data_IF_546614665175
#
_entry.id   IF_546614665175
#
_cell.length_a   1.000
_cell.length_b   1.000
_cell.length_c   1.000
_cell.angle_alpha   90.00
_cell.angle_beta   90.00
_cell.angle_gamma   90.00
#
_symmetry.space_group_name_H-M   'P 1'
#
loop_
_entity.id
_entity.type
_entity.pdbx_description
1 polymer ?
#
# COMPACT_ATOMS: atom_id res chain seq x y z
N UNK A 1 -64.17 -75.41 21.34
CA UNK A 1 -63.42 -74.68 20.16
C UNK A 1 -63.05 -73.54 19.75
N UNK A 2 -62.69 -73.15 20.11
CA UNK A 2 -62.31 -71.17 19.94
C UNK A 2 -61.04 -71.30 18.89
N UNK A 3 -61.38 -70.52 17.58
CA UNK A 3 -60.20 -70.56 16.55
C UNK A 3 -59.69 -68.69 17.44
N UNK A 4 -58.39 -68.36 17.55
CA UNK A 4 -58.08 -66.84 17.61
C UNK A 4 -57.75 -66.84 15.74
N UNK A 5 -58.06 -65.75 15.47
CA UNK A 5 -57.66 -64.89 14.15
C UNK A 5 -56.15 -63.89 14.66
N UNK A 6 -55.23 -64.22 13.84
CA UNK A 6 -54.13 -63.03 14.34
C UNK A 6 -54.25 -62.01 13.82
N UNK A 7 -54.16 -61.07 13.70
CA UNK A 7 -54.00 -59.60 12.63
C UNK A 7 -53.06 -58.85 12.82
N UNK A 8 -52.02 -59.06 11.28
CA UNK A 8 -50.80 -58.64 11.07
C UNK A 8 -50.60 -57.01 10.75
N UNK A 9 -50.61 -56.34 11.54
CA UNK A 9 -50.35 -55.13 11.13
C UNK A 9 -48.90 -54.76 10.34
N UNK A 10 -48.73 -54.00 9.67
CA UNK A 10 -47.79 -54.14 8.54
C UNK A 10 -47.54 -52.26 8.90
N UNK A 11 -46.38 -51.91 9.59
CA UNK A 11 -46.44 -50.39 9.89
C UNK A 11 -45.31 -50.29 9.07
N UNK A 12 -45.65 -49.20 7.32
CA UNK A 12 -45.18 -48.62 6.58
C UNK A 12 -44.03 -47.61 7.20
N UNK A 13 -42.71 -47.75 7.06
CA UNK A 13 -42.12 -46.78 7.43
C UNK A 13 -42.14 -45.16 6.05
N UNK A 14 -42.40 -44.23 6.42
CA UNK A 14 -41.98 -43.20 5.22
C UNK A 14 -40.67 -42.74 5.95
N UNK A 15 -39.24 -43.07 4.81
CA UNK A 15 -38.54 -41.81 4.76
C UNK A 15 -38.38 -40.80 4.22
N UNK A 16 -38.66 -39.82 4.77
CA UNK A 16 -38.64 -38.40 4.53
C UNK A 16 -37.13 -38.18 4.25
N UNK A 17 -36.52 -38.44 3.19
CA UNK A 17 -35.41 -37.92 2.63
C UNK A 17 -35.05 -36.47 3.10
N UNK A 18 -34.30 -35.86 3.81
CA UNK A 18 -33.85 -34.82 3.67
C UNK A 18 -32.79 -34.20 3.15
N UNK A 19 -33.51 -33.53 1.78
CA UNK A 19 -32.14 -33.11 0.72
C UNK A 19 -31.38 -31.38 1.89
N UNK A 20 -30.42 -32.07 1.79
CA UNK A 20 -29.60 -30.86 2.12
C UNK A 20 -29.43 -30.12 0.64
N UNK A 21 -30.24 -28.66 0.75
CA UNK A 21 -30.10 -28.00 -0.23
C UNK A 21 -28.37 -27.53 0.22
N UNK A 22 -27.74 -27.73 -1.04
CA UNK A 22 -26.41 -26.69 -0.93
C UNK A 22 -26.69 -25.53 -0.81
N UNK A 23 -26.34 -24.73 0.03
CA UNK A 23 -26.02 -22.89 0.27
C UNK A 23 -25.22 -22.48 -1.06
N UNK A 24 -25.75 -21.93 -1.97
CA UNK A 24 -25.11 -21.63 -3.09
C UNK A 24 -24.17 -20.53 -2.22
N UNK A 25 -22.65 -20.79 -2.31
CA UNK A 25 -21.82 -19.75 -1.87
C UNK A 25 -22.22 -18.52 -2.35
N UNK A 26 -22.37 -17.40 -1.57
CA UNK A 26 -22.90 -16.10 -1.96
C UNK A 26 -20.88 -15.37 -3.08
N UNK A 27 -21.82 -15.53 -4.26
CA UNK A 27 -20.63 -14.75 -5.11
C UNK A 27 -19.27 -13.81 -4.91
N UNK A 28 -18.34 -14.22 -4.69
CA UNK A 28 -16.68 -13.62 -4.04
C UNK A 28 -17.37 -11.95 -4.54
N UNK A 29 -16.86 -11.23 -3.85
CA UNK A 29 -16.85 -9.56 -4.13
C UNK A 29 -15.52 -9.52 -4.87
N UNK A 30 -15.15 -10.14 -5.22
CA UNK A 30 -13.66 -9.81 -6.16
C UNK A 30 -13.23 -11.04 -6.90
N UNK A 31 -13.24 -10.75 -8.25
CA UNK A 31 -12.60 -11.65 -9.29
C UNK A 31 -11.14 -11.38 -9.74
N UNK A 32 -10.15 -12.21 -10.23
CA UNK A 32 -9.49 -12.18 -11.25
C UNK A 32 -10.02 -12.37 -12.57
N UNK A 33 -9.25 -10.53 -13.02
CA UNK A 33 -8.85 -10.45 -14.44
C UNK A 33 -7.93 -10.93 -15.00
N UNK A 34 -7.14 -10.68 -13.95
CA UNK A 34 -5.40 -11.15 -15.01
C UNK A 34 -4.19 -10.44 -14.62
N UNK A 35 -2.95 -10.89 -15.17
CA UNK A 35 -1.77 -10.28 -14.62
C UNK A 35 -1.20 -9.85 -16.12
N UNK A 36 -0.43 -8.52 -16.15
CA UNK A 36 0.76 -8.80 -17.16
C UNK A 36 2.20 -8.60 -16.42
N UNK A 37 2.58 -9.11 -16.75
CA UNK A 37 4.42 -9.21 -16.58
C UNK A 37 5.29 -8.61 -17.08
N UNK A 38 5.84 -6.89 -16.51
CA UNK A 38 6.64 -6.18 -17.24
C UNK A 38 8.32 -6.90 -17.67
N UNK A 39 8.50 -7.20 -18.47
CA UNK A 39 10.38 -7.52 -18.28
C UNK A 39 11.01 -7.18 -17.85
N UNK A 40 12.02 -8.27 -16.72
CA UNK A 40 12.90 -7.03 -15.74
C UNK A 40 13.82 -6.26 -16.59
N UNK A 41 13.95 -5.37 -16.06
CA UNK A 41 15.16 -4.31 -16.08
C UNK A 41 15.00 -3.71 -18.06
N UNK A 42 13.59 -3.69 -18.02
CA UNK A 42 12.91 -3.38 -19.44
C UNK A 42 13.59 -1.66 -19.29
N UNK A 43 14.36 -1.89 -20.78
CA UNK A 43 15.14 -0.34 -20.81
C UNK A 43 14.15 0.44 -21.58
N UNK A 44 13.88 1.94 -20.93
CA UNK A 44 12.85 3.05 -21.59
C UNK A 44 13.41 3.71 -21.11
N UNK A 45 13.36 5.12 -22.45
CA UNK A 45 13.99 6.17 -22.21
C UNK A 45 15.27 6.80 -22.11
N UNK A 46 16.43 6.00 -21.49
CA UNK A 46 17.47 6.26 -21.37
C UNK A 46 17.34 5.75 -19.73
N UNK A 47 16.63 5.05 -19.11
CA UNK A 47 16.43 4.55 -17.48
C UNK A 47 15.98 2.89 -17.47
N UNK A 48 16.02 2.27 -16.92
CA UNK A 48 15.29 0.55 -16.41
C UNK A 48 14.19 1.36 -15.61
N UNK A 49 13.44 0.36 -16.14
CA UNK A 49 12.10 0.19 -15.80
C UNK A 49 12.04 -1.17 -14.44
N UNK A 50 11.64 -0.74 -13.34
CA UNK A 50 11.70 -1.64 -12.03
C UNK A 50 11.59 -0.76 -11.03
N UNK A 51 11.30 -1.49 -9.80
CA UNK A 51 11.31 -1.06 -8.14
C UNK A 51 9.97 -0.12 -8.55
N UNK A 52 8.51 -0.80 -9.10
CA UNK A 52 7.46 0.00 -9.24
C UNK A 52 6.77 -0.25 -7.85
N UNK A 53 7.11 0.75 -6.57
CA UNK A 53 6.28 0.56 -5.83
C UNK A 53 5.23 1.59 -5.77
N UNK A 54 4.41 1.65 -6.13
CA UNK A 54 3.42 2.82 -6.33
C UNK A 54 2.24 2.94 -8.18
N UNK A 55 1.68 2.31 -8.23
CA UNK A 55 0.47 3.24 -9.46
C UNK A 55 -0.62 4.03 -8.72
N UNK A 56 -0.93 5.49 -9.94
CA UNK A 56 -2.41 5.74 -9.67
C UNK A 56 -2.87 6.17 -11.16
N UNK A 57 -3.92 6.67 -11.45
CA UNK A 57 -4.63 6.82 -12.51
C UNK A 57 -5.20 8.28 -12.38
N UNK A 58 -4.47 9.25 -13.48
CA UNK A 58 -5.41 10.53 -13.41
C UNK A 58 -7.05 10.36 -13.89
N UNK A 59 -7.28 10.69 -13.36
CA UNK A 59 -9.12 10.91 -13.39
C UNK A 59 -9.49 11.97 -15.22
N UNK A 60 -8.27 12.62 -15.07
CA UNK A 60 -8.80 13.72 -16.16
C UNK A 60 -8.56 13.05 -17.85
N UNK A 61 -7.15 12.66 -17.30
CA UNK A 61 -6.90 11.99 -19.08
C UNK A 61 -6.78 9.99 -19.07
N UNK A 62 -7.22 9.53 -17.84
CA UNK A 62 -7.16 8.25 -18.11
C UNK A 62 -5.24 7.63 -18.18
N UNK A 63 -5.12 8.24 -18.12
CA UNK A 63 -3.22 7.52 -17.54
C UNK A 63 -2.88 7.18 -16.39
N UNK A 64 -2.25 5.96 -16.36
CA UNK A 64 -1.10 6.08 -15.43
C UNK A 64 -0.02 6.38 -15.11
N UNK A 65 -0.26 6.19 -14.13
CA UNK A 65 1.67 6.77 -13.12
C UNK A 65 2.00 5.98 -12.28
N UNK A 66 3.42 5.45 -12.39
CA UNK A 66 4.25 4.42 -11.33
C UNK A 66 5.14 5.48 -11.07
N UNK A 67 5.23 5.15 -9.42
CA UNK A 67 6.92 5.56 -8.97
C UNK A 67 7.45 4.06 -8.97
N UNK A 68 8.97 5.05 -8.78
CA UNK A 68 10.15 3.57 -8.83
C UNK A 68 10.90 4.28 -7.71
N UNK A 69 10.87 3.12 -6.85
CA UNK A 69 11.68 3.26 -5.49
C UNK A 69 13.26 3.26 -5.42
N UNK A 70 13.47 3.43 -6.68
CA UNK A 70 14.73 3.87 -6.89
C UNK A 70 15.92 4.79 -6.36
N UNK A 71 16.59 4.67 -5.35
CA UNK A 71 17.17 5.70 -4.65
C UNK A 71 18.16 6.52 -5.25
N UNK A 72 18.01 6.76 -6.67
CA UNK A 72 18.94 7.34 -7.49
C UNK A 72 20.41 6.28 -7.44
N UNK A 73 19.78 5.20 -7.30
CA UNK A 73 21.39 3.94 -7.14
C UNK A 73 21.11 3.47 -8.84
N UNK A 74 20.07 3.63 -9.68
CA UNK A 74 20.63 2.78 -10.92
C UNK A 74 20.26 4.29 -11.71
N UNK A 75 19.09 4.93 -11.76
CA UNK A 75 18.45 5.75 -12.31
C UNK A 75 18.16 7.11 -11.53
N UNK A 76 18.26 8.36 -11.80
CA UNK A 76 17.29 9.47 -10.87
C UNK A 76 15.92 8.65 -10.41
N UNK A 77 15.64 9.27 -9.53
CA UNK A 77 14.70 9.06 -8.67
C UNK A 77 13.59 9.93 -9.26
N UNK A 78 12.26 9.03 -9.73
CA UNK A 78 11.28 8.87 -10.94
C UNK A 78 9.65 8.61 -10.93
N UNK A 79 9.20 8.78 -11.72
CA UNK A 79 8.01 8.14 -11.58
C UNK A 79 8.00 7.83 -13.53
N UNK A 80 7.05 6.77 -13.51
CA UNK A 80 6.50 6.77 -15.40
C UNK A 80 5.26 6.83 -15.64
N UNK A 81 5.18 7.22 -16.49
CA UNK A 81 3.50 7.35 -17.02
C UNK A 81 3.67 6.37 -18.21
N UNK A 82 2.37 5.55 -18.13
CA UNK A 82 2.00 4.17 -18.71
C UNK A 82 0.51 4.36 -19.43
N UNK A 83 -0.22 3.49 -20.43
CA UNK A 83 -1.58 3.18 -20.67
C UNK A 83 -1.54 1.45 -20.14
N UNK A 84 -2.62 1.28 -19.66
CA UNK A 84 -2.83 0.07 -19.08
C UNK A 84 -4.48 -0.69 -19.62
N UNK A 85 -4.51 -1.29 -20.68
CA UNK A 85 -5.68 -1.72 -21.55
C UNK A 85 -6.23 -2.72 -20.68
N UNK A 86 -7.07 -2.37 -20.27
CA UNK A 86 -8.07 -3.66 -19.01
C UNK A 86 -9.53 -3.37 -19.54
N UNK A 87 -10.39 -4.27 -18.86
CA UNK A 87 -11.58 -4.81 -19.34
C UNK A 87 -12.34 -6.01 -18.84
N UNK A 88 -13.55 -5.96 -19.36
CA UNK A 88 -14.26 -6.91 -18.17
C UNK A 88 -13.51 -8.65 -18.59
N UNK A 89 -13.13 -8.42 -20.20
CA UNK A 89 -12.42 -9.93 -20.67
C UNK A 89 -10.70 -10.02 -19.71
N UNK A 90 -10.27 -9.11 -19.07
CA UNK A 90 -8.63 -8.98 -18.74
C UNK A 90 -7.73 -7.65 -18.54
N UNK A 91 -6.98 -7.81 -18.83
CA UNK A 91 -6.12 -7.08 -18.37
C UNK A 91 -4.99 -7.47 -20.33
N UNK A 92 -4.48 -6.35 -20.71
CA UNK A 92 -4.26 -6.65 -21.97
C UNK A 92 -2.98 -6.17 -22.72
N UNK A 93 -2.61 -5.47 -21.92
CA UNK A 93 -1.32 -4.40 -21.90
C UNK A 93 -0.40 -3.28 -21.16
N UNK A 94 -0.01 -3.02 -20.88
CA UNK A 94 0.61 -2.26 -19.79
C UNK A 94 2.10 -1.35 -20.95
N UNK A 95 2.00 -0.08 -21.19
CA UNK A 95 2.27 -0.11 -22.31
C UNK A 95 3.18 1.54 -21.79
N UNK A 96 4.19 1.66 -21.36
CA UNK A 96 4.63 2.82 -20.71
C UNK A 96 5.28 3.88 -21.95
N UNK A 97 4.57 5.20 -21.59
CA UNK A 97 4.54 6.52 -22.41
C UNK A 97 5.68 7.07 -22.19
N UNK A 98 6.40 7.70 -20.65
CA UNK A 98 7.27 8.57 -20.08
C UNK A 98 7.86 8.03 -19.00
N UNK A 99 9.15 8.87 -18.90
CA UNK A 99 9.42 9.02 -18.06
C UNK A 99 10.34 10.41 -17.35
N UNK A 100 10.18 10.89 -16.22
CA UNK A 100 9.81 11.85 -15.85
C UNK A 100 10.83 11.72 -14.05
N UNK A 101 11.67 12.63 -13.95
CA UNK A 101 12.72 12.36 -12.73
C UNK A 101 12.54 13.75 -11.76
N UNK A 102 12.15 13.11 -10.76
CA UNK A 102 11.52 14.05 -9.80
C UNK A 102 13.22 15.06 -9.55
N UNK A 103 12.99 16.34 -9.25
CA UNK A 103 13.79 17.61 -9.07
C UNK A 103 13.73 18.24 -7.73
N UNK A 104 14.61 18.61 -7.42
CA UNK A 104 14.46 19.57 -6.35
C UNK A 104 13.99 20.65 -6.71
N UNK A 105 14.02 21.81 -5.82
CA UNK A 105 13.88 23.13 -5.98
C UNK A 105 14.91 23.80 -6.51
N UNK A 106 16.52 23.34 -7.11
CA UNK A 106 17.36 23.79 -7.94
C UNK A 106 16.93 23.28 -9.51
N UNK A 107 16.54 22.47 -9.66
CA UNK A 107 16.53 21.88 -10.85
C UNK A 107 16.95 20.44 -10.75
N UNK A 108 18.11 20.03 -9.59
CA UNK A 108 18.48 19.08 -9.98
C UNK A 108 17.95 17.94 -9.44
N UNK A 109 18.23 16.68 -10.14
CA UNK A 109 18.08 15.07 -9.48
C UNK A 109 18.19 15.09 -8.00
N UNK A 110 17.68 14.34 -7.32
CA UNK A 110 17.87 13.75 -5.91
C UNK A 110 19.43 12.83 -5.99
N UNK A 111 20.42 13.30 -4.44
CA UNK A 111 21.39 12.71 -5.04
C UNK A 111 21.42 11.30 -4.01
N UNK A 112 22.67 10.03 -4.68
CA UNK A 112 22.63 8.87 -4.21
C UNK A 112 22.74 8.93 -2.43
N UNK A 113 22.73 7.80 -1.89
CA UNK A 113 22.81 8.04 0.02
C UNK A 113 24.07 8.02 0.21
N UNK A 114 24.97 7.22 -1.04
CA UNK A 114 26.43 7.66 -1.09
C UNK A 114 26.87 8.92 -1.50
N UNK A 115 26.84 10.09 -2.35
CA UNK A 115 27.11 11.40 -2.79
C UNK A 115 26.44 11.93 -1.66
N UNK A 116 25.14 11.41 -0.81
CA UNK A 116 24.81 12.93 -0.04
C UNK A 116 25.48 12.69 1.43
N UNK A 117 25.99 10.80 1.64
CA UNK A 117 26.77 11.01 2.96
C UNK A 117 28.56 11.37 2.67
N UNK A 118 28.97 11.61 1.95
CA UNK A 118 30.46 11.95 1.36
C UNK A 118 30.38 13.59 1.61
N UNK A 119 28.94 14.06 1.28
CA UNK A 119 29.50 15.55 1.70
C UNK A 119 28.47 16.19 2.80
N UNK A 120 28.83 15.96 4.06
CA UNK A 120 27.42 16.13 5.22
C UNK A 120 26.60 17.74 4.92
N UNK A 121 25.73 17.74 5.00
CA UNK A 121 24.83 19.12 4.85
C UNK A 121 24.47 19.60 5.70
N UNK A 122 25.25 20.86 5.76
CA UNK A 122 25.43 21.95 6.78
C UNK A 122 24.79 23.21 6.90
N UNK A 123 23.16 22.98 6.05
CA UNK A 123 22.28 23.86 6.00
C UNK A 123 21.26 23.41 7.59
N UNK A 124 20.06 24.10 7.52
CA UNK A 124 19.06 23.74 7.96
C UNK A 124 18.38 21.98 8.23
N UNK A 125 18.21 21.64 9.30
CA UNK A 125 17.62 20.57 9.26
C UNK A 125 16.42 20.46 8.13
N UNK A 126 15.28 21.42 8.11
CA UNK A 126 14.49 21.58 6.62
C UNK A 126 15.19 21.34 5.64
N UNK A 127 16.21 22.14 5.43
CA UNK A 127 17.27 21.98 4.00
C UNK A 127 17.39 20.91 3.58
N UNK A 128 18.49 20.52 4.46
CA UNK A 128 18.69 19.01 4.24
C UNK A 128 18.17 17.93 4.18
N UNK A 129 16.78 18.12 4.92
CA UNK A 129 15.60 17.00 4.48
C UNK A 129 14.94 17.25 3.29
N UNK A 130 15.02 18.22 2.44
CA UNK A 130 14.19 18.39 1.67
C UNK A 130 15.42 18.42 0.15
N UNK A 131 16.76 18.74 0.73
CA UNK A 131 17.55 18.30 -0.45
C UNK A 131 18.30 16.88 -0.76
N UNK A 132 18.04 16.42 0.25
CA UNK A 132 19.10 15.12 0.54
C UNK A 132 18.46 13.61 -0.34
N UNK A 133 18.67 12.67 -0.22
CA UNK A 133 19.05 11.24 -0.85
C UNK A 133 17.08 11.37 -0.48
N UNK A 134 16.64 10.48 -1.14
CA UNK A 134 15.07 10.28 -1.17
C UNK A 134 15.18 8.73 -1.45
N UNK A 135 13.90 7.73 -0.72
CA UNK A 135 13.53 6.81 -0.99
C UNK A 135 12.21 6.82 -1.29
N UNK A 136 11.13 6.96 -2.56
CA UNK A 136 10.09 7.34 -3.15
C UNK A 136 9.34 5.82 -2.86
N UNK A 137 8.41 6.19 -2.50
CA UNK A 137 7.52 4.80 -2.08
C UNK A 137 6.18 5.10 -2.86
N UNK A 138 5.21 5.94 -2.14
CA UNK A 138 3.68 6.01 -2.87
C UNK A 138 3.62 7.30 -3.95
N UNK A 139 2.81 7.60 -4.86
CA UNK A 139 2.17 8.69 -5.81
C UNK A 139 1.12 8.38 -5.64
N UNK A 140 0.14 9.68 -5.45
CA UNK A 140 -1.04 10.09 -6.00
C UNK A 140 -0.51 11.19 -6.99
N UNK A 141 -2.09 11.41 -7.85
CA UNK A 141 -2.33 12.50 -8.88
C UNK A 141 -3.35 13.21 -8.05
N UNK A 142 -2.42 14.61 -7.90
CA UNK A 142 -3.90 15.37 -7.14
C UNK A 142 -5.30 15.56 -8.57
N UNK A 143 -5.99 15.57 -7.67
CA UNK A 143 -7.73 15.44 -8.15
C UNK A 143 -8.21 16.71 -8.68
N UNK A 144 -7.35 18.34 -8.06
CA UNK A 144 -7.58 19.51 -8.51
C UNK A 144 -6.50 19.57 -9.56
N UNK A 145 -5.06 19.68 -9.39
CA UNK A 145 -4.16 20.06 -9.95
C UNK A 145 -3.38 19.52 -11.20
N UNK A 146 -3.13 17.61 -11.02
CA UNK A 146 -3.02 17.16 -11.92
C UNK A 146 -1.77 16.86 -11.51
N UNK A 147 -0.88 18.10 -10.83
CA UNK A 147 0.10 17.60 -9.98
C UNK A 147 0.54 16.09 -9.82
N UNK A 148 1.87 15.71 -9.11
CA UNK A 148 2.23 14.68 -8.73
C UNK A 148 2.25 14.35 -7.18
N UNK A 149 1.60 14.19 -6.24
CA UNK A 149 2.08 13.96 -4.73
C UNK A 149 2.71 12.80 -4.66
N UNK A 150 3.81 12.73 -3.82
CA UNK A 150 4.61 11.52 -3.48
C UNK A 150 4.89 11.22 -2.29
N UNK A 151 4.95 10.15 -1.19
CA UNK A 151 6.49 9.98 -0.44
C UNK A 151 7.25 9.66 -0.54
N UNK A 152 8.33 9.47 0.40
CA UNK A 152 9.29 8.75 0.38
C UNK A 152 10.10 8.94 1.77
N UNK A 153 10.95 8.13 2.41
CA UNK A 153 10.67 7.46 3.58
C UNK A 153 11.49 8.25 4.52
N UNK A 154 12.74 9.14 4.03
CA UNK A 154 13.68 9.40 4.85
C UNK A 154 14.53 8.23 5.14
N UNK A 155 16.18 8.81 6.09
CA UNK A 155 16.74 7.86 6.22
C UNK A 155 16.88 7.97 8.01
N UNK A 156 17.17 6.92 8.72
CA UNK A 156 17.76 6.87 10.32
C UNK A 156 18.40 5.77 10.04
N UNK A 157 20.05 5.78 9.75
CA UNK A 157 21.12 5.49 10.01
C UNK A 157 22.12 6.22 11.25
N UNK A 158 22.27 5.06 12.55
CA UNK A 158 22.79 5.60 13.55
C UNK A 158 24.16 4.80 13.65
N UNK A 159 24.64 4.43 12.69
CA UNK A 159 26.33 3.92 12.52
C UNK A 159 26.63 5.16 11.77
N UNK A 160 27.97 5.29 12.99
CA UNK A 160 28.77 6.88 12.45
C UNK A 160 29.36 6.86 10.99
N UNK A 161 28.92 7.92 10.15
CA UNK A 161 28.38 9.37 10.31
C UNK A 161 26.89 9.23 10.55
N UNK A 162 26.60 9.52 11.20
CA UNK A 162 25.11 9.04 11.47
C UNK A 162 24.62 10.34 10.81
N UNK A 163 23.18 9.47 9.53
CA UNK A 163 22.31 10.16 9.11
C UNK A 163 21.02 9.97 9.20
N UNK A 164 20.22 11.19 9.62
CA UNK A 164 18.60 11.50 10.13
C UNK A 164 18.38 12.30 8.42
N UNK A 165 17.40 11.96 8.33
CA UNK A 165 16.81 12.44 6.84
C UNK A 165 14.69 11.93 7.29
N UNK A 166 13.87 13.29 7.33
CA UNK A 166 12.96 12.92 7.95
C UNK A 166 12.34 12.37 6.58
N UNK A 167 11.05 11.51 6.95
CA UNK A 167 9.67 11.04 5.84
C UNK A 167 9.05 12.89 5.80
N UNK A 168 9.34 12.37 4.36
CA UNK A 168 8.13 13.56 3.55
C UNK A 168 6.91 13.41 2.85
N UNK A 169 5.77 14.04 2.47
CA UNK A 169 4.93 14.01 1.40
C UNK A 169 5.45 15.09 0.50
N UNK A 170 5.72 14.76 -0.99
CA UNK A 170 6.57 15.88 -1.50
C UNK A 170 5.30 16.12 -2.57
N UNK A 171 5.01 17.71 -3.37
CA UNK A 171 4.67 17.73 -4.42
C UNK A 171 5.11 18.05 -5.73
N UNK A 172 5.26 17.46 -7.14
CA UNK A 172 5.66 18.13 -8.24
C UNK A 172 4.85 17.85 -9.25
N UNK A 173 5.47 18.89 -10.06
CA UNK A 173 4.31 18.55 -11.93
C UNK A 173 4.67 17.88 -12.52
N UNK A 174 3.74 17.58 -13.28
CA UNK A 174 3.46 16.51 -14.49
C UNK A 174 5.26 16.12 -15.22
N UNK A 175 5.91 17.25 -14.82
CA UNK A 175 7.58 16.97 -15.59
C UNK A 175 8.24 16.74 -14.10
N UNK A 176 8.42 16.62 -13.47
CA UNK A 176 8.64 16.27 -12.02
C UNK A 176 9.20 17.54 -11.46
N UNK A 177 8.95 18.72 -11.42
CA UNK A 177 9.64 19.92 -10.78
C UNK A 177 9.18 20.25 -9.96
N UNK A 178 9.76 20.47 -8.63
CA UNK A 178 9.18 20.56 -7.31
C UNK A 178 8.38 21.63 -7.21
N UNK A 179 7.50 21.46 -6.41
CA UNK A 179 6.26 22.09 -6.07
C UNK A 179 6.06 22.92 -4.72
N UNK A 180 6.67 21.87 -3.52
CA UNK A 180 6.57 21.74 -2.56
C UNK A 180 6.11 20.38 -1.58
N UNK A 181 6.04 20.96 -0.70
CA UNK A 181 5.75 19.58 0.75
C UNK A 181 4.42 19.85 1.67
N UNK A 182 4.38 18.61 1.95
CA UNK A 182 3.54 18.77 3.08
C UNK A 182 3.93 19.07 4.53
N UNK A 183 3.82 19.41 5.21
CA UNK A 183 3.80 18.88 7.02
C UNK A 183 3.68 18.14 7.59
N UNK A 184 4.46 17.29 7.78
CA UNK A 184 4.28 16.08 8.97
C UNK A 184 4.06 15.88 10.05
N UNK A 185 3.55 15.19 11.09
CA UNK A 185 3.37 15.40 12.28
C UNK A 185 4.36 15.05 12.84
N UNK A 186 4.52 15.66 14.34
CA UNK A 186 5.86 15.89 15.01
C UNK A 186 6.80 14.13 15.54
N UNK A 187 5.50 13.44 15.53
CA UNK A 187 5.85 11.93 16.14
C UNK A 187 6.39 10.91 14.53
N UNK A 188 6.24 11.46 13.52
CA UNK A 188 6.74 10.85 12.62
C UNK A 188 7.98 11.83 11.98
N UNK A 189 8.96 12.18 12.60
CA UNK A 189 10.81 12.85 12.50
C UNK A 189 11.18 11.72 13.02
N UNK A 190 12.38 11.58 12.49
CA UNK A 190 13.56 10.60 12.35
C UNK A 190 14.21 11.63 14.05
N UNK A 191 14.95 10.50 14.51
CA UNK A 191 15.15 10.90 15.49
C UNK A 191 16.31 9.93 15.97
N UNK A 192 17.36 10.22 16.88
CA UNK A 192 18.82 8.91 17.57
C UNK A 192 18.53 8.72 18.31
N UNK A 193 17.17 8.60 19.41
CA UNK A 193 16.07 8.08 20.91
C UNK A 193 15.47 7.34 20.01
N UNK A 194 14.78 6.62 20.84
CA UNK A 194 13.49 5.08 20.30
C UNK A 194 12.58 5.37 20.06
N UNK A 195 12.50 6.80 19.90
CA UNK A 195 11.12 7.27 19.26
C UNK A 195 11.37 7.63 17.69
N UNK A 196 10.36 7.75 17.35
CA UNK A 196 10.04 8.49 15.45
C UNK A 196 9.64 7.02 14.87
N UNK A 197 9.61 7.11 13.10
CA UNK A 197 9.86 5.94 12.49
C UNK A 197 10.98 4.75 12.68
N UNK A 198 10.81 3.84 12.26
CA UNK A 198 11.99 3.26 12.34
C UNK A 198 12.48 3.02 10.31
N UNK A 199 13.81 2.66 10.39
CA UNK A 199 14.77 2.61 9.20
C UNK A 199 14.03 2.07 8.16
N UNK A 200 13.70 2.54 6.78
CA UNK A 200 13.02 1.58 5.88
C UNK A 200 11.67 1.06 6.10
N UNK A 201 10.49 1.51 6.71
CA UNK A 201 9.37 1.24 7.87
C UNK A 201 8.75 2.49 7.98
N UNK A 202 8.31 3.56 6.41
CA UNK A 202 7.31 4.19 7.41
C UNK A 202 6.55 5.02 6.52
N UNK A 203 6.31 5.83 5.20
CA UNK A 203 5.41 6.26 4.44
C UNK A 203 5.50 5.56 3.62
N UNK A 204 4.44 4.22 3.24
CA UNK A 204 4.62 3.39 2.66
C UNK A 204 3.24 3.86 1.77
N UNK A 205 2.37 4.47 2.10
CA UNK A 205 0.91 4.79 1.56
C UNK A 205 0.34 6.29 1.37
N UNK A 206 -0.06 6.73 0.13
CA UNK A 206 -0.87 8.32 0.36
C UNK A 206 -2.19 8.19 -0.20
N UNK A 207 -3.22 8.74 -0.17
CA UNK A 207 -4.48 8.87 -0.60
C UNK A 207 -4.96 10.73 -0.24
N UNK A 208 -5.64 10.65 -1.77
CA UNK A 208 -6.55 11.82 -1.65
C UNK A 208 -8.32 11.34 -1.34
N UNK A 209 -8.51 12.07 -0.35
CA UNK A 209 -9.95 11.45 0.01
C UNK A 209 -10.92 12.66 0.45
N UNK A 210 -12.36 12.72 0.62
CA UNK A 210 -13.18 13.34 0.87
C UNK A 210 -13.44 14.63 -0.51
N UNK A 211 -13.13 14.23 -2.15
CA UNK A 211 -13.14 14.64 -3.38
C UNK A 211 -11.93 16.02 -3.21
N UNK A 212 -10.66 15.16 -2.52
CA UNK A 212 -9.59 15.70 -2.75
C UNK A 212 -9.21 17.30 -1.60
N UNK A 213 -10.13 17.16 -0.51
CA UNK A 213 -10.16 18.26 0.38
C UNK A 213 -9.04 17.60 1.49
N UNK A 214 -8.88 16.50 1.84
CA UNK A 214 -8.28 15.67 2.53
C UNK A 214 -7.08 14.66 1.97
N UNK A 215 -6.05 14.60 2.06
CA UNK A 215 -4.66 13.95 2.21
C UNK A 215 -4.51 12.73 3.50
N UNK A 216 -4.65 11.79 3.52
CA UNK A 216 -4.11 10.69 4.27
C UNK A 216 -3.49 9.96 3.87
N UNK A 217 -2.20 9.60 4.77
CA UNK A 217 -1.19 9.03 4.70
C UNK A 217 -1.13 8.26 5.89
N UNK A 218 0.16 6.74 5.67
CA UNK A 218 0.13 5.50 6.70
C UNK A 218 1.51 5.08 6.59
N UNK A 219 1.98 4.80 7.89
CA UNK A 219 3.21 4.23 8.64
C UNK A 219 3.12 2.69 8.00
N UNK A 220 4.09 2.09 7.14
CA UNK A 220 4.25 0.81 7.12
C UNK A 220 4.22 -0.13 7.99
N UNK A 221 5.19 0.63 8.96
CA UNK A 221 5.21 -0.59 10.55
C UNK A 221 5.23 0.61 11.86
N UNK A 222 4.89 0.28 13.14
CA UNK A 222 4.60 0.81 14.30
C UNK A 222 5.60 1.83 14.25
N UNK A 223 5.55 3.26 14.82
CA UNK A 223 6.72 3.69 15.23
C UNK A 223 7.37 3.62 16.45
N UNK A 224 8.84 3.65 16.57
CA UNK A 224 9.68 2.72 18.44
C UNK A 224 8.77 3.14 19.69
N UNK A 225 8.43 3.79 19.93
CA UNK A 225 7.48 4.09 21.20
C UNK A 225 5.79 3.10 21.22
N UNK A 226 5.46 2.70 19.51
CA UNK A 226 3.90 2.50 19.60
C UNK A 226 4.35 0.91 19.94
N UNK A 227 5.24 0.31 20.07
CA UNK A 227 5.76 -1.14 19.97
C UNK A 227 6.75 -1.97 19.25
N UNK A 228 6.86 -3.23 19.28
CA UNK A 228 7.50 -4.03 18.73
C UNK A 228 6.77 -3.87 16.86
N UNK A 229 7.22 -4.86 15.63
CA UNK A 229 6.66 -5.19 14.91
C UNK A 229 6.24 -6.40 14.94
N UNK A 230 5.41 -6.90 13.72
CA UNK A 230 4.58 -7.83 13.76
C UNK A 230 5.10 -9.30 13.66
N UNK A 231 4.92 -10.16 14.76
CA UNK A 231 5.43 -11.23 15.28
C UNK A 231 4.32 -12.40 14.60
N UNK A 232 4.89 -13.88 14.40
CA UNK A 232 3.74 -14.77 14.17
C UNK A 232 2.63 -15.30 15.26
N UNK A 233 3.13 -14.59 16.93
CA UNK A 233 2.23 -14.89 17.62
C UNK A 233 1.23 -13.60 17.76
N UNK A 234 1.06 -12.29 17.10
CA UNK A 234 0.71 -10.97 17.58
C UNK A 234 1.44 -9.94 16.60
N UNK A 235 0.00 -9.31 15.66
CA UNK A 235 -0.14 -8.30 15.53
C UNK A 235 0.62 -6.74 16.26
N UNK A 236 0.34 -5.85 15.17
CA UNK A 236 1.10 -4.25 16.10
C UNK A 236 -0.08 -3.08 15.55
N UNK A 237 0.47 -2.34 15.94
CA UNK A 237 -0.34 -0.72 15.33
C UNK A 237 0.51 0.11 15.39
N UNK A 238 0.36 0.35 13.63
CA UNK A 238 0.64 1.80 12.96
C UNK A 238 -0.25 2.37 12.92
N UNK A 239 -0.04 3.67 12.15
CA UNK A 239 -0.50 5.02 12.32
C UNK A 239 -1.21 5.41 10.81
N UNK A 240 -2.28 5.97 10.90
CA UNK A 240 -3.01 6.66 9.76
C UNK A 240 -3.29 7.83 10.16
N UNK A 241 -2.44 8.87 9.43
CA UNK A 241 -2.63 10.67 9.80
C UNK A 241 -3.52 10.99 8.31
N UNK A 242 -4.36 11.86 8.68
CA UNK A 242 -5.33 12.39 8.24
C UNK A 242 -5.17 13.92 8.25
N UNK A 243 -5.01 14.70 6.97
CA UNK A 243 -4.68 15.82 7.28
C UNK A 243 -5.46 16.87 5.99
N UNK A 244 -5.22 18.27 6.07
CA UNK A 244 -6.26 19.03 5.16
C UNK A 244 -5.35 19.16 4.41
N UNK A 245 -5.77 18.97 3.07
CA UNK A 245 -4.65 19.22 1.65
C UNK A 245 -3.91 20.75 1.78
N UNK A 246 -4.59 21.57 2.50
CA UNK A 246 -3.72 22.95 3.24
C UNK A 246 -2.32 22.98 4.15
N UNK A 247 -2.44 21.43 4.45
CA UNK A 247 -1.00 21.11 5.56
C UNK A 247 -1.50 20.47 7.23
N UNK A 248 -2.47 21.57 7.80
CA UNK A 248 -2.46 20.41 9.08
C UNK A 248 -3.47 19.41 9.15
N UNK A 249 -2.56 18.61 9.80
CA UNK A 249 -2.98 17.02 10.55
C UNK A 249 -4.37 17.62 11.36
N UNK A 250 -5.10 16.98 10.76
CA UNK A 250 -6.67 16.98 11.71
C UNK A 250 -6.93 15.66 12.81
N UNK A 251 -6.31 14.64 12.36
CA UNK A 251 -6.54 13.06 13.01
C UNK A 251 -5.03 12.38 12.89
N UNK A 252 -5.19 11.49 13.79
CA UNK A 252 -4.69 10.16 13.72
C UNK A 252 -5.04 8.99 14.08
N UNK A 253 -5.37 8.09 13.25
CA UNK A 253 -6.34 6.35 13.52
C UNK A 253 -4.74 5.22 14.23
N UNK A 254 -5.32 4.86 14.85
CA UNK A 254 -4.47 3.33 14.69
C UNK A 254 -5.16 2.35 14.18
N UNK A 255 -4.62 1.86 13.31
CA UNK A 255 -4.38 0.34 12.04
C UNK A 255 -3.80 -0.55 12.53
N UNK A 256 -4.43 -1.89 12.61
CA UNK A 256 -4.02 -3.17 13.22
C UNK A 256 -3.65 -3.92 12.30
N UNK A 257 -2.08 -3.90 12.50
CA UNK A 257 -1.56 -4.98 10.90
C UNK A 257 -2.17 -6.31 11.88
N UNK A 258 -2.10 -7.33 11.31
CA UNK A 258 -1.84 -8.24 11.37
C UNK A 258 -0.76 -9.44 11.84
N UNK A 259 -0.74 -10.32 12.48
CA UNK A 259 0.26 -11.60 12.56
C UNK A 259 0.98 -12.16 11.41
N UNK A 260 2.46 -11.92 11.47
CA UNK A 260 2.67 -12.75 10.61
C UNK A 260 2.16 -14.17 9.88
N UNK A 261 1.34 -14.67 8.51
CA UNK A 261 1.44 -15.55 8.37
C UNK A 261 2.07 -16.97 8.45
N UNK A 262 3.08 -16.96 8.47
CA UNK A 262 4.32 -18.11 8.99
C UNK A 262 5.01 -17.68 10.30
N UNK A 263 5.60 -18.62 10.87
CA UNK A 263 6.84 -18.53 12.03
C UNK A 263 8.16 -18.04 11.40
N UNK A 264 8.97 -16.67 11.95
CA UNK A 264 9.89 -16.19 11.45
C UNK A 264 10.64 -16.15 11.71
N UNK A 265 12.17 -16.78 10.66
CA UNK A 265 13.44 -16.89 10.95
C UNK A 265 14.28 -15.86 11.28
N UNK A 266 14.04 -14.73 10.33
CA UNK A 266 14.70 -13.78 10.37
C UNK A 266 13.60 -12.56 11.06
N UNK A 267 14.97 -11.51 12.14
CA UNK A 267 14.24 -10.52 12.33
C UNK A 267 13.97 -9.17 11.05
N UNK A 268 13.92 -9.31 10.31
CA UNK A 268 13.84 -8.65 9.05
C UNK A 268 12.24 -9.09 7.85
N UNK A 269 11.88 -10.04 8.85
CA UNK A 269 10.52 -10.46 8.42
C UNK A 269 9.36 -9.51 8.72
N UNK A 270 8.45 -8.88 7.85
CA UNK A 270 7.85 -7.82 8.39
C UNK A 270 6.21 -8.46 7.41
N UNK A 271 5.17 -7.72 8.69
CA UNK A 271 3.93 -7.18 8.02
C UNK A 271 3.63 -5.89 8.21
N UNK A 272 3.47 -5.96 7.03
CA UNK A 272 3.67 -3.72 7.07
C UNK A 272 2.59 -3.52 5.96
N UNK A 273 1.50 -2.41 6.35
CA UNK A 273 0.90 -1.67 4.85
C UNK A 273 1.58 -1.36 4.23
N UNK A 274 1.52 -1.67 2.86
CA UNK A 274 2.69 -1.32 1.13
C UNK A 274 1.93 -0.06 0.68
N UNK A 275 0.63 0.23 0.97
CA UNK A 275 0.05 0.91 0.24
C UNK A 275 -1.57 1.02 0.44
N UNK A 276 -2.40 2.52 0.68
CA UNK A 276 -3.37 2.83 0.46
C UNK A 276 -4.32 3.01 -0.93
N UNK A 277 -4.88 3.22 -1.28
CA UNK A 277 -6.29 3.65 -1.65
C UNK A 277 -7.92 4.39 -1.87
N UNK A 278 -8.12 5.83 -1.31
CA UNK A 278 -9.55 5.51 -0.64
C UNK A 278 -10.52 4.73 -1.38
N UNK A 279 -11.17 4.48 -0.75
CA UNK A 279 -12.53 3.54 -1.38
C UNK A 279 -13.36 3.79 -2.36
N UNK A 280 -13.66 5.31 -1.83
CA UNK A 280 -14.60 6.25 -2.76
C UNK A 280 -13.83 7.59 -2.43
N UNK A 281 -13.63 8.22 -3.54
CA UNK A 281 -12.72 9.38 -3.86
C UNK A 281 -13.52 10.25 -2.74
N UNK A 282 -14.56 10.64 -2.74
CA UNK A 282 -15.94 10.97 -1.58
C UNK A 282 -16.03 10.90 -0.32
N UNK A 283 -16.20 9.55 0.27
CA UNK A 283 -15.66 9.08 1.47
C UNK A 283 -14.34 9.53 2.08
N UNK A 284 -14.60 10.51 3.02
CA UNK A 284 -13.91 10.76 4.21
C UNK A 284 -13.17 9.59 5.14
N UNK A 285 -13.63 8.91 4.85
CA UNK A 285 -13.28 7.71 6.09
C UNK A 285 -12.84 6.03 5.94
N UNK A 286 -13.43 5.86 4.29
CA UNK A 286 -13.22 4.98 4.02
C UNK A 286 -11.79 4.44 3.24
N UNK A 287 -10.83 3.40 3.60
CA UNK A 287 -10.16 3.42 2.46
C UNK A 287 -9.88 1.56 2.03
N UNK A 288 -9.02 1.09 1.02
CA UNK A 288 -8.70 0.32 1.01
C UNK A 288 -6.91 0.22 1.50
N UNK A 289 -6.77 -0.87 2.05
CA UNK A 289 -4.98 -0.88 3.00
C UNK A 289 -4.11 -2.77 1.90
N UNK A 290 -3.36 -2.08 1.64
CA UNK A 290 -3.03 -3.10 0.84
C UNK A 290 -1.57 -3.74 2.07
N UNK A 291 -1.72 -5.16 2.65
CA UNK A 291 -1.04 -5.68 3.97
C UNK A 291 -0.15 -6.41 3.08
N UNK A 292 1.47 -6.50 2.91
CA UNK A 292 2.40 -7.20 2.27
C UNK A 292 2.86 -7.62 3.43
N UNK A 293 2.96 -9.06 3.55
CA UNK A 293 4.15 -9.84 4.72
C UNK A 293 5.16 -10.49 3.82
N UNK A 294 6.46 -10.55 4.36
CA UNK A 294 7.42 -11.25 3.87
C UNK A 294 7.60 -12.16 4.89
N UNK A 295 8.24 -13.39 4.64
CA UNK A 295 8.71 -14.64 5.38
C UNK A 295 9.90 -15.46 4.86
N UNK A 296 11.44 -14.80 5.35
CA UNK A 296 12.24 -15.73 4.67
C UNK A 296 11.95 -17.08 4.66
N UNK A 297 12.56 -17.40 3.77
CA UNK A 297 11.97 -19.33 3.26
C UNK A 297 10.75 -19.39 2.44
N UNK A 298 9.87 -18.53 3.29
CA UNK A 298 8.24 -19.02 2.64
C UNK A 298 7.95 -17.93 1.87
N UNK A 299 8.40 -16.67 1.37
CA UNK A 299 7.84 -15.84 0.73
C UNK A 299 7.02 -14.49 1.01
N UNK A 300 6.29 -13.63 0.18
CA UNK A 300 5.16 -13.10 0.07
C UNK A 300 3.51 -14.03 0.28
N UNK A 301 3.10 -12.97 1.29
CA UNK A 301 1.54 -12.99 1.27
C UNK A 301 1.21 -11.59 1.51
N UNK A 302 -0.18 -10.97 0.71
CA UNK A 302 -0.78 -10.00 0.45
C UNK A 302 -2.20 -9.80 0.40
N UNK A 303 -2.76 -9.02 1.34
CA UNK A 303 -4.30 -9.05 1.85
C UNK A 303 -4.62 -7.20 1.29
N UNK A 304 -5.52 -7.61 0.58
CA UNK A 304 -6.17 -6.26 0.69
C UNK A 304 -7.58 -6.23 1.83
N UNK A 305 -7.55 -4.89 2.36
CA UNK A 305 -8.45 -4.93 3.82
C UNK A 305 -9.38 -3.50 2.96
N UNK A 306 -10.63 -3.89 3.42
CA UNK A 306 -11.64 -2.37 3.69
C UNK A 306 -11.38 -2.07 5.13
N UNK A 307 -11.15 -0.78 5.25
CA UNK A 307 -11.16 -0.25 6.37
C UNK A 307 -12.25 1.21 6.70
N UNK A 308 -12.50 1.54 7.47
CA UNK A 308 -13.37 2.33 8.43
C UNK A 308 -12.71 3.72 9.67
N UNK A 309 -12.75 4.63 9.19
CA UNK A 309 -12.27 5.47 10.02
C UNK A 309 -12.91 6.02 11.61
N UNK A 310 -14.32 5.92 10.71
CA UNK A 310 -15.50 6.61 11.68
C UNK A 310 -15.52 5.76 13.27
N UNK A 311 -15.47 6.37 14.20
CA UNK A 311 -15.62 5.83 15.63
C UNK A 311 -14.20 5.04 16.44
N UNK A 312 -13.23 5.17 15.39
CA UNK A 312 -11.92 4.46 16.01
C UNK A 312 -11.09 6.19 16.67
N UNK A 313 -10.18 5.56 18.06
CA UNK A 313 -9.75 6.60 18.97
C UNK A 313 -8.86 7.36 18.13
N UNK A 314 -8.87 9.35 17.88
CA UNK A 314 -8.18 9.85 17.31
C UNK A 314 -6.64 9.69 18.43
N UNK A 315 -6.23 9.32 17.90
CA UNK A 315 -4.98 9.16 18.61
C UNK A 315 -3.61 10.11 18.47
N UNK A 316 -3.91 11.67 17.49
CA UNK A 316 -2.96 12.52 17.04
C UNK A 316 -2.12 13.08 18.27
N UNK A 317 -2.79 13.08 19.74
CA UNK A 317 -2.14 13.85 20.47
C UNK A 317 -1.53 12.54 21.77
N UNK A 318 -1.54 11.40 21.31
CA UNK A 318 -1.31 10.18 22.08
C UNK A 318 0.54 10.01 21.61
N UNK A 319 1.27 10.02 22.41
CA UNK A 319 2.45 10.24 22.53
C UNK A 319 2.83 8.51 21.93
N UNK A 320 2.22 7.30 22.66
CA UNK A 320 3.05 6.19 22.61
C UNK A 320 1.67 5.00 22.14
N UNK A 321 1.33 4.42 21.47
CA UNK A 321 -0.19 3.32 21.35
C UNK A 321 -0.06 2.04 22.51
N UNK A 322 1.19 1.97 22.41
CA UNK A 322 1.44 0.58 23.77
C UNK A 322 0.77 0.86 24.76
N UNK A 323 -0.14 -0.62 24.91
CA UNK A 323 -0.27 -0.51 26.21
C UNK A 323 -1.38 0.53 26.41
N UNK A 324 -2.30 1.37 25.53
CA UNK A 324 -3.41 2.34 25.50
C UNK A 324 -4.96 1.53 25.28
N UNK A 325 -6.18 2.28 25.92
CA UNK A 325 -6.90 1.68 25.76
C UNK A 325 -7.68 2.52 24.62
N UNK A 326 -6.99 2.25 23.22
CA UNK A 326 -7.41 2.65 21.73
C UNK A 326 -8.41 1.50 20.73
N UNK A 327 -9.16 2.70 20.82
CA UNK A 327 -10.13 1.59 19.18
C UNK A 327 -9.40 1.89 18.24
N UNK A 328 -9.09 0.72 17.66
CA UNK A 328 -8.21 1.26 16.07
C UNK A 328 -9.39 1.42 15.22
N UNK A 329 -9.01 1.41 14.00
CA UNK A 329 -10.17 1.55 12.60
C UNK A 329 -10.66 0.31 12.60
N UNK A 330 -12.04 0.20 11.98
CA UNK A 330 -12.64 -1.42 11.68
C UNK A 330 -11.69 -1.56 10.48
N UNK A 331 -11.63 -2.81 10.46
CA UNK A 331 -10.78 -3.87 9.22
C UNK A 331 -11.63 -5.10 8.58
N UNK A 332 -11.39 -4.85 7.64
CA UNK A 332 -12.08 -6.20 6.85
C UNK A 332 -11.95 -6.82 5.75
N UNK A 333 -10.99 -7.83 5.67
CA UNK A 333 -10.89 -8.76 4.56
C UNK A 333 -11.76 -8.57 3.15
N UNK A 334 -10.95 -8.02 2.36
CA UNK A 334 -11.53 -8.13 0.63
C UNK A 334 -11.17 -8.82 0.15
N UNK A 335 -10.15 -9.04 0.09
CA UNK A 335 -9.62 -10.46 -0.99
C UNK A 335 -7.80 -10.92 -0.18
N UNK A 336 -7.67 -12.19 0.08
CA UNK A 336 -6.06 -12.77 -0.12
C UNK A 336 -5.70 -12.68 -1.37
N UNK A 337 -4.63 -12.17 -1.90
CA UNK A 337 -4.10 -13.11 -2.99
C UNK A 337 -3.62 -14.15 -3.63
N UNK A 338 -3.63 -15.14 -2.58
CA UNK A 338 -2.54 -16.66 -2.71
C UNK A 338 -4.19 -16.95 -3.33
N UNK A 339 -5.77 -16.70 -2.56
CA UNK A 339 -7.56 -17.35 -3.28
C UNK A 339 -7.43 -17.20 -4.74
N UNK A 340 -6.70 -16.64 -5.43
CA UNK A 340 -6.86 -15.92 -6.84
C UNK A 340 -6.61 -16.71 -8.11
N UNK A 341 -5.50 -17.72 -7.55
CA UNK A 341 -5.26 -18.54 -8.52
C UNK A 341 -3.88 -18.02 -9.32
N UNK A 342 -3.33 -17.22 -9.04
CA UNK A 342 -1.86 -16.45 -9.81
C UNK A 342 -0.57 -17.52 -9.73
N UNK A 343 -0.13 -17.62 -10.56
CA UNK A 343 1.03 -18.57 -10.38
C UNK A 343 1.99 -18.20 -9.31
N UNK A 344 2.37 -16.90 -9.11
CA UNK A 344 3.17 -15.97 -7.97
C UNK A 344 2.15 -14.95 -7.51
N UNK A 345 2.59 -14.37 -6.46
CA UNK A 345 2.12 -13.16 -5.97
C UNK A 345 3.42 -12.98 -5.28
N UNK A 346 3.95 -11.71 -5.89
CA UNK A 346 5.31 -10.88 -5.19
C UNK A 346 4.89 -9.84 -4.41
N UNK A 347 5.94 -9.06 -4.16
CA UNK A 347 5.91 -7.86 -3.51
C UNK A 347 5.46 -7.27 -3.74
N UNK A 348 3.57 -6.88 -3.90
CA UNK A 348 2.98 -6.08 -3.99
C UNK A 348 2.52 -4.59 -2.79
N UNK A 349 3.19 -3.43 -3.76
CA UNK A 349 3.43 -2.29 -2.90
C UNK A 349 2.47 -1.11 -3.51
N UNK A 350 1.58 -1.19 -4.70
CA UNK A 350 1.04 -0.27 -5.20
C UNK A 350 -0.70 -0.66 -5.24
N UNK A 351 -1.35 0.22 -5.40
CA UNK A 351 -2.75 0.20 -5.77
C UNK A 351 -3.50 0.96 -6.39
N UNK A 352 -4.00 1.10 -7.20
CA UNK A 352 -5.08 2.11 -7.61
C UNK A 352 -6.25 1.48 -8.04
N UNK A 353 -7.28 2.61 -8.33
CA UNK A 353 -8.55 2.40 -9.20
C UNK A 353 -8.75 2.17 -10.49
N UNK A 354 -9.12 1.40 -11.04
CA UNK A 354 -9.12 1.44 -12.54
C UNK A 354 -10.61 2.14 -13.16
N UNK A 355 -10.90 1.52 -14.18
CA UNK A 355 -12.15 1.85 -15.18
C UNK A 355 -13.11 1.33 -14.26
N UNK A 356 -14.27 1.76 -14.71
CA UNK A 356 -15.53 1.12 -14.08
C UNK A 356 -15.86 -0.28 -15.16
N UNK A 357 -16.34 -0.88 -15.30
CA UNK A 357 -16.72 -2.37 -15.57
C UNK A 357 -18.00 -2.01 -16.49
N UNK A 358 -18.65 -2.99 -17.66
CA UNK A 358 -19.85 -2.77 -18.53
C UNK A 358 -20.93 -3.05 -17.32
N UNK A 359 -20.44 -3.96 -16.62
CA UNK A 359 -21.49 -4.89 -14.86
C UNK A 359 -21.59 -3.83 -14.11
N UNK A 360 -21.16 -2.86 -13.84
CA UNK A 360 -20.75 -1.71 -13.11
C UNK A 360 -20.04 -2.45 -12.12
N UNK A 361 -19.04 -3.72 -12.20
CA UNK A 361 -18.13 -4.08 -10.96
C UNK A 361 -16.95 -2.70 -11.36
N UNK A 362 -16.00 -2.20 -10.51
CA UNK A 362 -15.00 -1.34 -10.62
C UNK A 362 -13.44 -2.35 -10.64
N UNK A 363 -12.65 -1.98 -11.62
CA UNK A 363 -11.43 -2.67 -11.54
C UNK A 363 -10.63 -2.12 -10.55
N UNK A 364 -9.89 -2.84 -9.91
CA UNK A 364 -8.58 -2.59 -8.81
C UNK A 364 -7.20 -3.12 -9.14
N UNK A 365 -6.44 -2.35 -9.66
CA UNK A 365 -5.31 -2.56 -10.52
C UNK A 365 -4.01 -2.92 -9.13
N UNK A 366 -3.06 -3.48 -9.35
CA UNK A 366 -2.20 -3.89 -8.01
C UNK A 366 -0.49 -4.00 -8.93
N UNK A 367 0.06 -3.53 -8.15
CA UNK A 367 1.57 -3.64 -8.51
C UNK A 367 2.52 -4.07 -7.97
N UNK A 368 3.55 -5.15 -8.65
CA UNK A 368 4.36 -5.19 -7.38
C UNK A 368 6.06 -4.92 -7.80
N UNK A 369 6.99 -4.45 -6.70
CA UNK A 369 8.24 -4.01 -6.53
C UNK A 369 8.76 -5.30 -6.99
N UNK A 370 10.01 -4.72 -7.44
CA UNK A 370 11.01 -6.18 -8.06
C UNK A 370 12.27 -6.13 -7.33
N UNK A 371 12.37 -4.78 -6.86
CA UNK A 371 13.91 -4.61 -6.44
C UNK A 371 14.49 -4.58 -7.30
N UNK A 372 14.94 -4.30 -8.66
CA UNK A 372 15.65 -4.46 -9.93
C UNK A 372 16.34 -5.75 -9.45
N UNK A 373 15.49 -6.97 -8.72
CA UNK A 373 16.43 -8.39 -8.51
C UNK A 373 15.61 -9.25 -9.52
N UNK A 374 16.71 -10.14 -10.55
CA UNK A 374 16.29 -11.23 -11.04
C UNK A 374 15.22 -12.79 -10.20
N UNK A 375 15.42 -12.65 -8.59
CA UNK A 375 14.49 -13.19 -8.20
C UNK A 375 13.46 -12.63 -8.27
N UNK A 376 12.67 -11.26 -8.12
CA UNK A 376 11.19 -10.87 -8.06
C UNK A 376 10.41 -10.40 -9.63
N UNK A 377 9.64 -10.80 -9.84
CA UNK A 377 8.57 -10.07 -10.91
C UNK A 377 8.52 -8.73 -10.75
N UNK A 378 7.96 -7.98 -11.81
CA UNK A 378 7.23 -6.29 -11.47
C UNK A 378 6.26 -7.14 -12.53
N UNK A 379 4.92 -7.38 -11.49
CA UNK A 379 3.81 -8.10 -11.83
C UNK A 379 2.55 -7.00 -11.43
N UNK A 380 1.52 -6.91 -12.36
CA UNK A 380 0.34 -5.30 -12.52
C UNK A 380 -0.91 -6.51 -12.67
N UNK A 381 -1.36 -6.26 -11.61
CA UNK A 381 -2.79 -7.65 -11.34
C UNK A 381 -3.50 -6.55 -11.63
N UNK A 382 -4.82 -7.18 -12.12
CA UNK A 382 -6.00 -6.70 -12.39
C UNK A 382 -7.54 -7.31 -11.52
N UNK A 383 -8.00 -6.84 -10.72
CA UNK A 383 -9.12 -7.66 -10.25
C UNK A 383 -10.50 -6.57 -10.62
N UNK A 384 -11.55 -7.45 -10.72
CA UNK A 384 -12.90 -6.53 -10.64
C UNK A 384 -13.36 -6.93 -8.94
N UNK A 385 -13.83 -5.33 -8.65
CA UNK A 385 -14.61 -5.61 -7.46
C UNK A 385 -16.29 -4.96 -7.73
N UNK A 386 -16.89 -5.81 -6.36
CA UNK A 386 -18.22 -4.91 -6.54
C UNK A 386 -18.85 -4.50 -5.29
#
# INVERSE_FOLDING_TARGET
MFRRSLALAAVAVLATGLTAGAAAASPSRVRLLGEQIVPLNLPFQGTTVGGLSSIDRDPRTGQYVLISDDRSAINPARFYTARIDVDAAGIHSVDFTGTHPFLRPDGKTYPTIKDWTATPCTASRAACDRDGTVDPEELRVDPWTGDITWSQEGERILTPPTTLLDPSIRQARPDGSYVGQYPLPANERMTTDNIGPRQNQTLEGITYAAAGTLLVSELEDPLLQDGPNPTAMSGALTRITVQSRFGPVLAQYAYPLDPLFAPSPSPNDTNGVSSMVAYDPFDPTRYLMVERAFVTGVGNKVRVYEIDTKGATDVKDVASLAGGKIKPVTKKLLVDLDTLGLPKVDNIEGVTWGPTLPDGERTLLLVSDNNFSAGQITQVIALAVR
#
